data_IF_258440228455
#
_entry.id   IF_258440228455
#
_cell.length_a   1.000
_cell.length_b   1.000
_cell.length_c   1.000
_cell.angle_alpha   90.00
_cell.angle_beta   90.00
_cell.angle_gamma   90.00
#
_symmetry.space_group_name_H-M   'P 1'
#
loop_
_entity.id
_entity.type
_entity.pdbx_description
1 polymer ?
#
# COMPACT_ATOMS: atom_id res chain seq x y z
N UNK A 1 -2.94 -14.98 6.58
CA UNK A 1 -4.18 -14.43 6.65
C UNK A 1 -4.23 -13.17 6.90
N UNK A 2 -3.09 -12.65 6.19
CA UNK A 2 -3.27 -10.77 5.85
C UNK A 2 -2.76 -10.50 4.36
N UNK A 3 -3.60 -10.71 3.73
CA UNK A 3 -3.12 -10.46 2.04
C UNK A 3 -2.68 -9.03 1.82
N UNK A 4 -1.02 -10.05 1.40
CA UNK A 4 0.04 -9.04 1.38
C UNK A 4 -0.09 -8.48 -0.32
N UNK A 5 0.23 -6.88 0.12
CA UNK A 5 -0.18 -6.05 -1.24
C UNK A 5 1.52 -5.76 -2.25
N UNK A 6 1.89 -5.18 -3.32
CA UNK A 6 3.27 -5.51 -3.58
C UNK A 6 2.90 -4.20 -4.32
N UNK A 7 4.06 -2.79 -3.53
CA UNK A 7 3.96 -1.81 -3.93
C UNK A 7 4.92 -1.28 -5.65
N UNK A 8 4.31 -0.16 -6.21
CA UNK A 8 5.07 -0.15 -7.36
C UNK A 8 6.32 -0.03 -6.90
N UNK A 9 7.08 0.04 -6.08
CA UNK A 9 8.64 0.05 -5.61
C UNK A 9 8.52 -1.56 -5.09
N UNK A 10 8.46 -2.42 -5.49
CA UNK A 10 8.55 -4.14 -5.17
C UNK A 10 8.26 -4.48 -3.95
N UNK A 11 8.41 -2.95 -2.87
CA UNK A 11 8.47 -3.57 -1.21
C UNK A 11 6.80 -4.17 -1.04
N UNK A 12 6.43 -5.21 -0.25
CA UNK A 12 4.95 -5.62 0.31
C UNK A 12 4.74 -5.27 1.20
N UNK A 13 4.08 -4.72 1.95
CA UNK A 13 2.65 -4.48 3.11
C UNK A 13 1.85 -5.69 3.18
N UNK A 14 1.13 -5.70 4.61
CA UNK A 14 -0.63 -6.03 4.25
C UNK A 14 -1.11 -5.12 4.05
N UNK A 15 -2.32 -5.30 3.64
CA UNK A 15 -3.35 -4.20 3.29
C UNK A 15 -3.71 -3.66 4.41
N UNK A 16 -4.45 -4.13 5.37
CA UNK A 16 -4.56 -3.63 6.45
C UNK A 16 -3.32 -2.20 7.26
N UNK A 17 -2.40 -2.74 7.02
CA UNK A 17 -1.03 -1.95 7.03
C UNK A 17 -0.67 -0.67 6.64
N UNK A 18 -1.04 -1.01 4.94
CA UNK A 18 -1.08 0.44 4.42
C UNK A 18 -2.80 1.36 4.36
N UNK A 19 -3.66 1.13 4.95
CA UNK A 19 -4.86 1.45 5.18
C UNK A 19 -4.56 2.38 6.29
N UNK A 20 -4.53 1.42 7.17
CA UNK A 20 -4.05 2.65 8.75
C UNK A 20 -2.81 3.59 8.11
N UNK A 21 -1.47 2.97 7.50
CA UNK A 21 -0.53 4.35 7.19
C UNK A 21 -0.76 5.24 6.52
N UNK A 22 -1.94 4.96 5.56
CA UNK A 22 -2.70 6.29 4.66
C UNK A 22 -3.34 6.90 5.96
N UNK A 23 -4.03 6.31 6.88
CA UNK A 23 -4.43 7.37 7.80
C UNK A 23 -3.82 8.20 8.77
N UNK A 24 -3.08 7.30 9.01
CA UNK A 24 -2.00 8.15 9.98
C UNK A 24 -0.88 9.49 9.33
N UNK A 25 -1.09 8.88 8.09
CA UNK A 25 -0.54 10.48 6.96
C UNK A 25 -1.48 11.01 7.09
N UNK A 26 -3.04 11.59 7.53
CA UNK A 26 -3.34 12.43 7.33
C UNK A 26 -3.72 13.31 5.70
N UNK A 27 -3.11 12.42 4.53
CA UNK A 27 -3.05 12.70 3.43
C UNK A 27 -4.28 12.71 2.76
N UNK A 28 -4.43 13.81 2.52
CA UNK A 28 -5.88 14.06 1.74
C UNK A 28 -5.50 13.88 -0.01
N UNK A 29 -3.91 13.27 0.09
CA UNK A 29 -4.20 12.21 -1.50
C UNK A 29 -4.54 11.06 -1.45
N UNK A 30 -5.11 10.67 -2.28
CA UNK A 30 -4.90 9.47 -3.06
C UNK A 30 -3.32 8.82 -2.72
N UNK A 31 -2.34 9.61 -2.76
CA UNK A 31 -1.33 8.68 -3.29
C UNK A 31 -0.27 8.58 -1.74
N UNK A 32 -0.19 7.20 -1.35
CA UNK A 32 1.03 7.00 0.04
C UNK A 32 2.20 6.80 -0.30
N UNK A 33 3.02 7.11 0.51
CA UNK A 33 4.67 6.78 0.27
C UNK A 33 5.05 5.15 1.19
N UNK A 34 5.40 4.73 0.57
CA UNK A 34 6.26 3.51 0.45
C UNK A 34 6.55 2.83 2.07
N UNK A 35 6.38 2.95 3.17
CA UNK A 35 6.77 3.26 4.46
C UNK A 35 8.22 2.52 4.91
N UNK A 36 8.81 1.67 3.92
CA UNK A 36 10.33 1.47 3.90
C UNK A 36 11.51 2.30 3.27
N UNK A 37 10.92 2.38 1.95
CA UNK A 37 11.56 3.49 0.90
C UNK A 37 11.36 4.75 0.50
N UNK A 38 9.94 5.60 1.34
CA UNK A 38 9.16 6.75 1.17
C UNK A 38 8.88 7.21 -0.21
N UNK A 39 9.33 6.19 -1.10
CA UNK A 39 8.82 6.43 -2.47
C UNK A 39 7.22 6.80 -2.72
N UNK A 40 7.01 7.52 -3.42
CA UNK A 40 5.66 8.00 -3.45
C UNK A 40 4.99 6.83 -4.68
N UNK A 41 4.47 5.27 -4.58
CA UNK A 41 4.25 4.21 -4.81
C UNK A 41 3.55 3.64 -4.73
N UNK A 42 2.32 4.09 -3.45
CA UNK A 42 1.34 3.42 -3.14
C UNK A 42 -0.22 4.21 -3.81
N UNK A 43 -0.30 3.73 -4.78
CA UNK A 43 -1.82 4.27 -4.81
C UNK A 43 -2.79 3.76 -4.06
N UNK A 44 -3.59 4.84 -3.22
CA UNK A 44 -4.64 3.83 -2.27
C UNK A 44 -6.22 5.33 -2.34
N UNK A 45 -6.75 4.83 -3.75
CA UNK A 45 -8.02 6.26 -3.59
C UNK A 45 -9.25 5.56 -2.66
N UNK A 46 -9.34 6.99 -1.73
CA UNK A 46 -9.74 6.79 -1.06
C UNK A 46 -9.76 5.91 0.82
N UNK A 47 -8.14 5.58 0.76
CA UNK A 47 -7.64 5.11 1.20
C UNK A 47 -7.53 3.78 1.42
N UNK A 48 -8.17 2.76 0.22
CA UNK A 48 -8.47 1.76 0.22
C UNK A 48 -7.41 0.85 -0.30
N UNK A 49 -7.12 -0.37 -0.02
CA UNK A 49 -5.59 -0.98 -0.62
C UNK A 49 -5.87 -2.18 -1.28
N UNK A 50 -7.37 -2.14 -1.61
CA UNK A 50 -7.45 -3.44 -2.17
C UNK A 50 -7.22 -3.63 -3.58
N UNK A 51 -7.29 -2.57 -4.12
CA UNK A 51 -6.58 -1.96 -5.72
C UNK A 51 -5.30 -2.65 -5.84
N UNK A 52 -4.71 -3.00 -5.09
CA UNK A 52 -3.28 -2.93 -4.99
C UNK A 52 -3.14 -4.40 -5.76
N UNK A 53 -1.83 -4.66 -7.04
CA UNK A 53 -1.40 -6.36 -6.90
C UNK A 53 -1.32 -7.11 -5.39
N UNK A 54 -1.82 -8.18 -5.65
CA UNK A 54 -1.31 -9.22 -4.14
C UNK A 54 0.15 -9.34 -4.51
N UNK A 55 0.99 -9.52 -3.29
CA UNK A 55 2.08 -9.80 -3.39
C UNK A 55 2.83 -11.30 -4.10
N UNK A 56 2.25 -11.85 -3.98
CA UNK A 56 2.50 -13.51 -4.41
C UNK A 56 2.29 -13.55 -5.94
N UNK A 57 2.93 -13.54 -7.01
CA UNK A 57 3.10 -14.05 -8.23
C UNK A 57 3.09 -15.44 -7.65
N UNK A 58 1.52 -16.03 -8.78
CA UNK A 58 1.55 -17.08 -8.88
C UNK A 58 2.32 -17.82 -9.67
N UNK A 59 3.65 -18.43 -9.02
CA UNK A 59 4.09 -19.93 -9.19
C UNK A 59 3.24 -20.56 -10.69
#
# INVERSE_FOLDING_TARGET
FEEPKRTSCLHVACRRCLEEYHHSCKNEMDIATCPQCRAPSIFLPNGDASCLPPAIDKE
#
